data_IF_506802953449
#
_entry.id   IF_506802953449
#
_cell.length_a   1.000
_cell.length_b   1.000
_cell.length_c   1.000
_cell.angle_alpha   90.00
_cell.angle_beta   90.00
_cell.angle_gamma   90.00
#
_symmetry.space_group_name_H-M   'P 1'
#
loop_
_entity.id
_entity.type
_entity.pdbx_description
1 polymer ?
#
# COMPACT_ATOMS: atom_id res chain seq x y z
N UNK A 1 75.76 -13.98 -0.77
CA UNK A 1 74.66 -14.78 0.35
C UNK A 1 73.69 -13.79 -0.13
N UNK A 2 72.81 -13.77 -0.71
CA UNK A 2 71.68 -12.39 -1.67
C UNK A 2 70.83 -12.48 -0.78
N UNK A 3 70.26 -10.91 -0.09
CA UNK A 3 69.41 -10.57 0.72
C UNK A 3 67.97 -10.63 -0.37
N UNK A 4 66.74 -11.40 -0.20
CA UNK A 4 65.68 -11.34 -0.30
C UNK A 4 65.18 -10.09 -0.06
N UNK A 5 64.69 -9.15 -0.92
CA UNK A 5 64.20 -7.92 -0.46
C UNK A 5 62.38 -8.28 -0.86
N UNK A 6 61.72 -9.13 0.02
CA UNK A 6 60.33 -9.48 0.15
C UNK A 6 59.73 -8.24 0.59
N UNK A 7 59.51 -7.83 -0.55
CA UNK A 7 58.48 -6.35 -0.01
C UNK A 7 57.00 -6.72 -0.46
N UNK A 8 56.57 -7.27 0.60
CA UNK A 8 55.31 -7.92 0.94
C UNK A 8 54.52 -6.93 0.53
N UNK A 9 53.47 -6.77 -0.66
CA UNK A 9 53.00 -5.81 -1.18
C UNK A 9 51.36 -6.22 -0.77
N UNK A 10 51.05 -5.18 0.34
CA UNK A 10 49.67 -5.13 0.77
C UNK A 10 48.86 -5.18 -0.34
N UNK A 11 47.69 -5.79 -0.70
CA UNK A 11 46.53 -6.67 -1.79
C UNK A 11 45.44 -5.41 -0.59
N UNK A 12 45.59 -3.97 -0.35
CA UNK A 12 43.96 -3.69 -0.21
C UNK A 12 43.17 -3.89 -1.17
N UNK A 13 42.09 -4.89 -0.88
CA UNK A 13 41.23 -4.68 -1.06
C UNK A 13 40.09 -4.14 -0.15
N UNK A 14 40.27 -2.92 -0.35
CA UNK A 14 39.74 -1.54 0.86
C UNK A 14 38.37 -1.47 0.16
N UNK A 15 37.43 -2.29 0.05
CA UNK A 15 36.30 -2.26 -0.38
C UNK A 15 35.30 -1.67 0.89
N UNK A 16 34.96 -0.78 1.56
CA UNK A 16 34.49 -0.56 2.83
C UNK A 16 33.05 -1.06 2.28
N UNK A 17 32.15 -1.74 2.17
CA UNK A 17 30.24 -1.70 2.66
C UNK A 17 29.92 -0.45 3.28
N UNK A 18 29.56 0.52 2.51
CA UNK A 18 28.52 1.39 3.25
C UNK A 18 27.30 0.50 3.07
N UNK A 19 27.04 -0.11 4.14
CA UNK A 19 25.15 -0.72 4.62
C UNK A 19 24.37 0.42 4.60
N UNK A 20 23.72 -0.01 3.51
CA UNK A 20 22.37 0.80 2.94
C UNK A 20 21.66 0.06 3.66
N UNK A 21 21.26 0.62 4.52
CA UNK A 21 20.49 -0.82 5.93
C UNK A 21 19.28 0.78 6.66
N UNK A 22 18.53 1.70 5.46
CA UNK A 22 17.26 2.62 5.53
C UNK A 22 16.31 2.01 5.10
N UNK A 23 15.50 1.45 6.34
CA UNK A 23 14.06 1.30 6.20
C UNK A 23 13.20 2.69 6.49
N UNK A 24 11.96 2.80 5.90
CA UNK A 24 10.92 4.18 6.45
C UNK A 24 10.19 3.39 7.38
N UNK A 25 9.75 4.14 8.02
CA UNK A 25 8.36 3.25 8.99
C UNK A 25 7.24 2.93 8.14
N UNK A 26 6.42 1.88 8.77
CA UNK A 26 5.41 1.66 8.26
C UNK A 26 4.54 2.21 7.92
N UNK A 27 4.18 2.70 6.83
CA UNK A 27 2.67 4.01 6.34
C UNK A 27 1.33 3.14 6.84
N UNK A 28 0.82 2.32 7.42
CA UNK A 28 -0.07 0.97 7.81
C UNK A 28 -1.26 1.16 6.47
N UNK A 29 -0.52 1.27 5.30
CA UNK A 29 -1.90 1.24 4.38
C UNK A 29 -2.50 -0.23 4.32
N UNK A 30 -3.80 -0.50 2.90
CA UNK A 30 -4.56 -1.62 3.12
C UNK A 30 -6.22 -1.13 3.49
N UNK A 31 -6.66 -2.15 3.06
CA UNK A 31 -8.36 -2.02 3.46
C UNK A 31 -8.24 -1.86 4.98
N UNK A 32 -9.15 -0.93 5.12
CA UNK A 32 -9.59 -1.21 6.39
C UNK A 32 -11.43 -1.40 6.67
N UNK A 33 -11.90 -1.32 5.99
CA UNK A 33 -13.19 -2.47 5.96
C UNK A 33 -13.66 -3.24 4.68
N UNK A 34 -14.01 -4.12 4.68
CA UNK A 34 -14.02 -5.13 3.91
C UNK A 34 -15.91 -5.25 3.75
N UNK A 35 -16.12 -6.20 2.72
CA UNK A 35 -16.75 -6.58 1.83
C UNK A 35 -18.18 -6.83 2.63
N UNK A 36 -19.41 -6.27 2.42
CA UNK A 36 -20.82 -6.23 3.78
C UNK A 36 -20.14 -5.63 4.88
N UNK A 37 -19.45 -5.10 5.28
CA UNK A 37 -19.19 -4.10 7.12
C UNK A 37 -20.12 -3.08 6.70
N UNK A 38 -20.69 -2.86 8.14
CA UNK A 38 -21.50 -1.77 7.95
C UNK A 38 -20.17 -0.09 8.29
N UNK A 39 -20.67 0.98 7.54
CA UNK A 39 -20.03 2.31 7.75
C UNK A 39 -21.11 3.21 8.15
N UNK A 40 -20.19 4.14 8.90
CA UNK A 40 -21.10 5.17 8.84
C UNK A 40 -20.10 6.63 8.08
N UNK A 41 -20.91 7.87 7.33
CA UNK A 41 -20.58 8.79 6.74
C UNK A 41 -18.98 9.39 7.60
N UNK A 42 -17.94 9.08 6.42
CA UNK A 42 -16.11 9.69 6.76
C UNK A 42 -15.79 8.36 7.04
N UNK A 43 -16.06 7.53 7.29
CA UNK A 43 -15.32 6.17 8.10
C UNK A 43 -14.42 6.04 6.54
N UNK A 44 -12.98 5.91 6.96
CA UNK A 44 -11.95 5.60 5.93
C UNK A 44 -12.15 3.96 5.59
N UNK A 45 -12.38 3.53 4.56
CA UNK A 45 -12.19 2.37 3.82
C UNK A 45 -10.83 1.40 3.37
N UNK A 46 -10.60 2.04 2.80
CA UNK A 46 -9.41 1.92 2.28
C UNK A 46 -8.43 2.94 2.12
N UNK A 47 -7.03 3.18 2.55
CA UNK A 47 -5.57 3.83 2.48
C UNK A 47 -4.89 3.23 1.67
N UNK A 48 -4.75 3.74 0.54
CA UNK A 48 -3.77 3.33 -0.97
C UNK A 48 -2.62 4.52 -1.11
N UNK A 49 -1.73 3.90 -2.17
CA UNK A 49 -0.85 4.57 -2.79
C UNK A 49 -1.06 4.40 -4.64
N UNK A 50 -1.79 5.38 -5.00
CA UNK A 50 -3.07 5.59 -5.88
C UNK A 50 -3.75 4.82 -6.22
N UNK A 51 -4.42 4.55 -7.49
CA UNK A 51 -5.94 4.03 -7.69
C UNK A 51 -5.95 2.34 -7.57
N UNK A 52 -5.78 1.33 -6.60
CA UNK A 52 -5.61 -0.18 -6.93
C UNK A 52 -7.25 -0.06 -6.83
N UNK A 53 -8.07 1.03 -5.96
CA UNK A 53 -9.77 0.63 -5.93
C UNK A 53 -9.94 2.04 -6.05
N UNK A 54 -10.54 2.31 -7.31
CA UNK A 54 -11.31 3.18 -8.12
C UNK A 54 -12.81 3.58 -6.68
N UNK A 55 -12.76 4.93 -6.51
CA UNK A 55 -14.07 5.28 -5.83
C UNK A 55 -15.40 5.11 -6.72
N UNK A 56 -15.87 4.09 -6.54
CA UNK A 56 -17.31 3.51 -7.18
C UNK A 56 -18.57 4.75 -6.25
N UNK A 57 -19.93 4.31 -6.02
CA UNK A 57 -21.20 5.04 -5.69
C UNK A 57 -21.02 5.06 -4.29
N UNK A 58 -21.24 6.46 -3.77
CA UNK A 58 -21.16 6.80 -2.65
C UNK A 58 -19.97 6.92 -1.78
N UNK A 59 -18.79 7.27 -1.89
CA UNK A 59 -17.63 7.22 -2.31
C UNK A 59 -16.70 7.88 -2.23
N UNK A 60 -16.31 8.59 -1.47
CA UNK A 60 -15.14 10.12 -1.73
C UNK A 60 -13.67 9.37 -2.06
N UNK A 61 -13.05 9.97 -2.79
CA UNK A 61 -11.31 10.02 -2.97
C UNK A 61 -10.62 11.29 -2.31
N UNK A 62 -9.58 11.22 -1.08
CA UNK A 62 -8.72 11.78 -0.70
C UNK A 62 -7.77 12.24 -1.86
N UNK A 63 -7.01 13.67 -1.60
CA UNK A 63 -5.48 13.87 -1.93
C UNK A 63 -4.34 12.23 -2.15
N UNK A 64 -4.69 11.62 -0.95
CA UNK A 64 -3.78 10.80 -0.94
C UNK A 64 -4.04 9.71 -1.65
N UNK A 65 -5.06 9.26 -2.18
CA UNK A 65 -6.05 8.38 -2.80
C UNK A 65 -6.74 7.79 -1.78
N UNK A 66 -6.97 7.96 -0.35
CA UNK A 66 -7.58 7.16 0.50
C UNK A 66 -9.18 7.32 0.22
N UNK A 67 -9.89 6.11 0.17
CA UNK A 67 -11.48 5.91 -0.21
C UNK A 67 -11.82 6.23 1.45
N UNK A 68 -13.13 6.88 1.33
CA UNK A 68 -13.93 7.77 2.36
C UNK A 68 -15.64 7.11 2.37
N UNK A 69 -16.18 6.77 3.06
CA UNK A 69 -17.64 6.96 2.95
C UNK A 69 -18.33 8.12 3.06
N UNK A 70 -19.29 8.77 1.80
CA UNK A 70 -19.74 10.15 2.04
C UNK A 70 -21.43 9.55 2.74
N UNK A 71 -21.77 8.32 3.02
CA UNK A 71 -22.83 8.18 3.47
C UNK A 71 -22.68 6.62 4.39
N UNK A 72 -24.16 6.44 4.99
CA UNK A 72 -23.99 5.32 6.05
C UNK A 72 -24.83 4.33 5.27
N UNK A 73 -23.99 2.74 5.51
CA UNK A 73 -24.25 1.67 4.55
C UNK A 73 -23.53 0.74 4.62
N UNK A 74 -23.19 -0.16 3.58
CA UNK A 74 -22.29 -0.93 3.68
C UNK A 74 -21.24 -1.12 2.21
N UNK A 75 -20.45 -1.36 2.84
CA UNK A 75 -19.20 -1.80 1.72
C UNK A 75 -18.95 -2.71 0.93
N UNK A 76 -19.27 -1.99 -0.79
CA UNK A 76 -19.25 -3.57 -1.81
C UNK A 76 -18.02 -3.08 -2.52
N UNK A 77 -17.14 -4.37 -2.43
CA UNK A 77 -16.10 -4.70 -3.60
C UNK A 77 -16.53 -5.04 -4.66
N UNK A 78 -16.52 -3.97 -6.25
CA UNK A 78 -17.24 -4.75 -7.03
C UNK A 78 -16.11 -4.50 -8.28
N UNK A 79 -16.14 -5.21 -9.55
CA UNK A 79 -15.22 -5.07 -10.57
C UNK A 79 -15.21 -4.21 -11.50
N UNK A 80 -14.63 -2.93 -11.46
CA UNK A 80 -14.81 -1.81 -12.86
C UNK A 80 -14.26 -2.28 -14.36
N UNK A 81 -15.07 -2.64 -15.04
CA UNK A 81 -14.47 -3.30 -16.20
C UNK A 81 -14.08 -4.71 -16.38
N UNK A 82 -12.67 -4.83 -17.08
CA UNK A 82 -11.66 -5.60 -17.57
C UNK A 82 -10.98 -6.14 -16.38
N UNK A 83 -9.93 -5.25 -16.01
CA UNK A 83 -8.61 -4.93 -14.97
C UNK A 83 -8.93 -4.41 -13.67
N UNK A 84 -9.65 -3.20 -13.79
CA UNK A 84 -9.97 -2.33 -12.22
C UNK A 84 -11.04 -2.74 -11.07
N UNK A 85 -10.90 -2.02 -10.30
CA UNK A 85 -11.54 -2.44 -9.09
C UNK A 85 -12.52 -1.37 -8.52
N UNK A 86 -13.34 -1.52 -8.32
CA UNK A 86 -14.37 -0.32 -7.41
C UNK A 86 -14.47 -0.64 -6.09
N UNK A 87 -14.78 0.67 -5.05
CA UNK A 87 -15.33 0.08 -4.17
C UNK A 87 -16.67 1.17 -3.62
N UNK A 88 -17.72 1.15 -3.49
CA UNK A 88 -18.95 1.31 -3.34
C UNK A 88 -19.64 1.16 -2.18
N UNK A 89 -20.81 2.14 -1.59
CA UNK A 89 -21.23 1.84 -0.56
C UNK A 89 -22.84 1.79 -0.69
N UNK A 90 -23.47 0.54 -0.19
CA UNK A 90 -24.56 0.85 -0.34
C UNK A 90 -25.73 0.95 0.61
N UNK A 91 -27.36 1.55 0.39
CA UNK A 91 -27.61 1.67 1.55
C UNK A 91 -28.00 0.03 2.45
N UNK A 92 -28.58 -0.93 1.65
CA UNK A 92 -29.09 -2.18 1.95
C UNK A 92 -27.54 -3.26 1.51
N UNK A 93 -27.43 -4.03 2.87
CA UNK A 93 -26.39 -5.17 2.41
C UNK A 93 -27.24 -6.13 1.49
N UNK A 94 -26.37 -5.76 0.04
CA UNK A 94 -26.18 -7.08 -1.12
C UNK A 94 -26.13 -8.29 -0.41
N UNK A 95 -27.20 -9.45 -0.38
CA UNK A 95 -26.95 -11.09 -0.04
C UNK A 95 -26.62 -11.49 -1.34
N UNK A 96 -25.35 -11.90 -1.06
CA UNK A 96 -25.08 -13.54 -2.39
C UNK A 96 -26.59 -13.80 -2.22
N UNK A 97 -27.29 -13.66 -4.12
CA UNK A 97 -27.68 -14.74 -4.30
C UNK A 97 -26.77 -15.85 -4.99
#
# INVERSE_FOLDING_TARGET
MFRIELQLFAKKKGQGSVKNGRDSNPNYLGVKKYDGEKVVAGNIVVRQRGNKFHAGTDMGQGKDYTLFALVDGYVKFERMGKTRKQVSIYSERKSLV
#
